data_IF_115199023243
#
_entry.id   IF_115199023243
#
_cell.length_a   1.000
_cell.length_b   1.000
_cell.length_c   1.000
_cell.angle_alpha   90.00
_cell.angle_beta   90.00
_cell.angle_gamma   90.00
#
_symmetry.space_group_name_H-M   'P 1'
#
loop_
_entity.id
_entity.type
_entity.pdbx_description
1 polymer ?
#
# COMPACT_ATOMS: atom_id res chain seq x y z
N UNK A 1 -21.78 -43.58 20.97
CA UNK A 1 -20.91 -42.70 20.92
C UNK A 1 -21.03 -41.91 20.23
N UNK A 2 -21.58 -40.47 19.88
CA UNK A 2 -21.49 -39.46 18.49
C UNK A 2 -20.86 -38.65 18.91
N UNK A 3 -19.91 -38.00 18.16
CA UNK A 3 -19.33 -36.71 18.51
C UNK A 3 -19.67 -35.57 17.04
N UNK A 4 -20.42 -35.15 17.43
CA UNK A 4 -21.32 -33.32 16.94
C UNK A 4 -20.17 -33.00 16.83
N UNK A 5 -19.50 -32.62 15.43
CA UNK A 5 -18.74 -31.75 14.82
C UNK A 5 -19.33 -30.00 15.47
N UNK A 6 -18.27 -29.15 16.21
CA UNK A 6 -18.95 -27.82 16.38
C UNK A 6 -18.53 -26.58 15.23
N UNK A 7 -20.10 -26.39 14.69
CA UNK A 7 -19.87 -25.55 13.13
C UNK A 7 -19.59 -24.46 13.76
N UNK A 8 -18.29 -24.19 13.45
CA UNK A 8 -17.69 -22.66 13.26
C UNK A 8 -18.06 -21.84 12.46
N UNK A 9 -18.73 -20.79 12.69
CA UNK A 9 -19.30 -20.02 12.03
C UNK A 9 -18.77 -18.60 11.70
N UNK A 10 -17.91 -18.80 9.85
CA UNK A 10 -17.11 -17.75 9.75
C UNK A 10 -17.50 -16.58 9.56
N UNK A 11 -17.13 -15.85 10.68
CA UNK A 11 -18.09 -14.21 10.53
C UNK A 11 -17.67 -13.68 9.35
N UNK A 12 -18.70 -13.11 8.62
CA UNK A 12 -18.79 -12.51 7.37
C UNK A 12 -18.59 -11.36 7.77
N UNK A 13 -17.37 -10.56 7.48
CA UNK A 13 -17.29 -9.17 7.62
C UNK A 13 -17.88 -8.24 6.46
N UNK A 14 -19.34 -8.27 6.74
CA UNK A 14 -20.26 -7.24 6.26
C UNK A 14 -20.45 -5.58 6.75
N UNK A 15 -19.03 -5.36 6.09
CA UNK A 15 -18.90 -3.64 6.62
C UNK A 15 -19.99 -3.08 5.51
N UNK A 16 -20.73 -2.46 5.67
CA UNK A 16 -21.47 -1.20 4.72
C UNK A 16 -21.08 0.30 5.66
N UNK A 17 -19.87 0.30 4.76
CA UNK A 17 -19.58 1.57 5.13
C UNK A 17 -19.88 2.78 4.32
N UNK A 18 -20.35 3.75 4.08
CA UNK A 18 -20.85 5.24 2.86
C UNK A 18 -19.97 5.27 2.08
N UNK A 19 -19.86 5.00 1.17
CA UNK A 19 -18.98 5.73 -0.53
C UNK A 19 -17.53 6.36 0.10
N UNK A 20 -16.91 4.89 0.44
CA UNK A 20 -15.80 5.17 1.47
C UNK A 20 -14.18 4.74 0.75
N UNK A 21 -13.69 5.82 0.05
CA UNK A 21 -12.38 6.16 -0.64
C UNK A 21 -11.90 4.48 0.08
N UNK A 22 -11.80 2.79 -1.07
CA UNK A 22 -11.69 2.42 -0.48
C UNK A 22 -9.58 2.12 -0.40
N UNK A 23 -9.36 2.12 0.65
CA UNK A 23 -7.91 2.22 1.55
C UNK A 23 -8.19 0.92 1.94
N UNK A 24 -7.07 -0.02 1.20
CA UNK A 24 -6.91 -1.56 1.24
C UNK A 24 -4.92 -1.80 1.58
N UNK A 25 -4.88 -2.66 2.62
CA UNK A 25 -3.63 -2.58 3.25
C UNK A 25 -2.62 -3.33 2.42
N UNK A 26 -1.37 -2.95 2.17
CA UNK A 26 -0.92 -3.87 0.79
C UNK A 26 0.72 -3.89 1.42
N UNK A 27 1.87 -4.97 0.81
CA UNK A 27 2.75 -5.13 0.79
C UNK A 27 3.39 -5.17 -0.14
N UNK A 28 3.84 -3.44 -0.42
CA UNK A 28 4.80 -3.27 -1.50
C UNK A 28 6.20 -4.27 -1.36
N UNK A 29 6.50 -4.74 -2.76
CA UNK A 29 8.02 -4.97 -3.09
C UNK A 29 8.42 -4.26 -3.54
N UNK A 30 9.55 -3.31 -3.57
CA UNK A 30 10.51 -2.04 -4.67
C UNK A 30 11.50 -2.86 -5.15
N UNK A 31 11.62 -2.82 -6.57
CA UNK A 31 12.90 -2.72 -6.81
C UNK A 31 13.62 -1.08 -7.36
N UNK A 32 14.72 -0.68 -6.47
CA UNK A 32 14.90 0.64 -6.00
C UNK A 32 15.65 0.55 -7.55
N UNK A 33 16.56 -0.28 -8.25
CA UNK A 33 16.60 -0.08 -9.43
C UNK A 33 16.17 0.81 -10.96
N UNK A 34 14.95 -0.35 -11.02
CA UNK A 34 14.43 0.46 -11.82
C UNK A 34 12.89 1.33 -11.45
N UNK A 35 12.80 1.36 -10.11
CA UNK A 35 11.74 1.49 -9.83
C UNK A 35 10.25 1.13 -9.96
N UNK A 36 10.22 -0.06 -10.20
CA UNK A 36 9.31 -1.18 -10.46
C UNK A 36 8.51 -1.31 -8.62
N UNK A 37 7.45 -1.45 -8.23
CA UNK A 37 6.48 -1.76 -7.20
C UNK A 37 5.64 -2.91 -7.64
N UNK A 38 5.33 -3.48 -6.71
CA UNK A 38 4.79 -5.28 -7.10
C UNK A 38 4.21 -5.13 -5.72
N UNK A 39 2.98 -5.52 -5.51
CA UNK A 39 2.21 -5.80 -4.38
C UNK A 39 0.51 -6.44 -5.18
N UNK A 40 0.17 -7.32 -4.56
CA UNK A 40 -1.42 -7.82 -4.44
C UNK A 40 -2.47 -6.83 -3.74
N UNK A 41 -3.12 -7.26 -4.90
CA UNK A 41 -4.45 -6.41 -4.52
C UNK A 41 -5.80 -6.77 -5.39
N UNK A 42 -6.92 -7.32 -4.76
CA UNK A 42 -8.12 -7.85 -5.56
C UNK A 42 -7.29 -9.60 -5.40
N UNK A 43 -6.59 -10.16 -5.08
CA UNK A 43 -6.30 -11.00 -5.86
C UNK A 43 -5.25 -11.66 -7.08
N UNK A 44 -4.88 -9.87 -7.48
CA UNK A 44 -3.75 -9.91 -8.42
C UNK A 44 -2.90 -9.47 -8.71
N UNK A 45 -1.70 -9.86 -8.68
CA UNK A 45 -0.18 -9.03 -8.68
C UNK A 45 -0.39 -7.50 -9.56
N UNK A 46 -0.07 -6.51 -8.78
CA UNK A 46 -0.19 -5.36 -9.13
C UNK A 46 1.68 -4.82 -9.49
N UNK A 47 1.48 -4.25 -11.02
CA UNK A 47 2.99 -4.12 -11.56
C UNK A 47 2.55 -2.02 -11.69
N UNK A 48 3.44 -1.64 -10.90
CA UNK A 48 3.59 0.18 -11.39
C UNK A 48 4.63 0.54 -10.49
N UNK A 49 4.98 1.77 -10.82
CA UNK A 49 6.21 2.31 -11.22
C UNK A 49 6.35 3.62 -10.22
N UNK A 50 7.42 3.52 -9.57
CA UNK A 50 8.32 5.00 -8.93
C UNK A 50 8.74 5.66 -9.17
N UNK A 51 8.65 7.15 -9.28
CA UNK A 51 9.48 7.87 -9.88
C UNK A 51 10.70 8.16 -8.86
N UNK A 52 10.70 8.58 -7.71
CA UNK A 52 11.56 7.93 -6.12
C UNK A 52 11.63 6.90 -5.14
N UNK A 53 12.20 5.80 -6.08
CA UNK A 53 11.89 4.34 -5.47
C UNK A 53 12.82 4.44 -4.34
N UNK A 54 14.08 5.17 -3.88
CA UNK A 54 14.46 5.33 -2.84
C UNK A 54 13.79 5.76 -1.97
N UNK A 55 12.95 6.93 -2.11
CA UNK A 55 12.34 7.59 -0.83
C UNK A 55 11.31 6.87 -0.56
N UNK A 56 10.76 6.11 -1.93
CA UNK A 56 9.83 4.99 -1.20
C UNK A 56 10.31 4.41 -0.27
N UNK A 57 11.35 3.31 -0.37
CA UNK A 57 11.94 2.80 0.66
C UNK A 57 11.98 3.35 1.85
N UNK A 58 12.67 4.26 2.01
CA UNK A 58 12.85 5.23 2.87
C UNK A 58 11.89 5.51 3.99
N UNK A 59 10.49 5.83 3.12
CA UNK A 59 9.30 6.05 3.69
C UNK A 59 8.72 4.66 4.58
N UNK A 60 9.18 3.46 3.77
CA UNK A 60 8.64 2.38 4.12
C UNK A 60 9.41 1.91 5.16
N UNK A 61 10.49 2.26 5.76
CA UNK A 61 11.02 1.85 6.47
C UNK A 61 10.67 2.34 7.53
N UNK A 62 10.41 3.71 7.65
CA UNK A 62 9.86 4.54 8.75
C UNK A 62 8.66 4.23 9.16
N UNK A 63 7.66 3.65 8.45
CA UNK A 63 5.86 3.40 8.38
C UNK A 63 5.95 2.83 10.04
N UNK A 64 4.78 3.71 11.16
CA UNK A 64 4.31 3.03 12.00
C UNK A 64 2.41 2.69 11.72
N UNK A 65 2.11 2.28 10.78
CA UNK A 65 1.09 1.74 10.35
C UNK A 65 1.80 1.01 9.00
N UNK A 66 0.43 0.09 8.50
CA UNK A 66 -0.19 -0.47 7.27
C UNK A 66 0.13 0.57 6.11
N UNK A 67 0.89 0.41 5.20
CA UNK A 67 1.16 0.67 3.70
C UNK A 67 -0.76 0.58 3.07
N UNK A 68 -1.18 1.35 3.08
CA UNK A 68 -2.16 1.20 2.02
C UNK A 68 -2.38 2.04 0.67
N UNK A 69 -3.24 0.95 -0.23
CA UNK A 69 -3.31 1.21 -1.26
C UNK A 69 -4.70 2.34 -1.56
N UNK A 70 -4.36 2.88 -2.37
CA UNK A 70 -5.79 4.05 -2.65
C UNK A 70 -5.80 4.23 -4.52
N UNK A 71 -6.81 3.01 -4.46
CA UNK A 71 -6.75 2.83 -6.40
C UNK A 71 -7.29 3.49 -7.07
N UNK A 72 -8.40 4.78 -6.15
CA UNK A 72 -9.05 5.45 -7.19
C UNK A 72 -7.88 6.69 -7.54
N UNK A 73 -6.62 6.48 -6.75
CA UNK A 73 -5.87 7.75 -7.33
C UNK A 73 -4.25 6.94 -7.46
N UNK A 74 -4.32 6.10 -7.74
CA UNK A 74 -3.03 5.23 -7.57
C UNK A 74 -2.47 5.73 -6.78
N UNK A 75 -2.15 5.69 -5.21
CA UNK A 75 -1.25 6.20 -4.29
C UNK A 75 -1.07 5.39 -3.13
N UNK A 76 0.06 4.93 -2.77
CA UNK A 76 0.52 4.75 -1.91
C UNK A 76 0.38 5.23 -0.91
N UNK A 77 -0.64 5.63 0.29
CA UNK A 77 -0.64 5.94 1.72
C UNK A 77 0.32 5.69 3.21
N UNK A 78 1.09 6.12 3.45
CA UNK A 78 2.38 5.63 4.17
C UNK A 78 2.13 6.61 5.58
N UNK A 79 2.01 6.38 5.85
CA UNK A 79 2.12 6.58 7.79
C UNK A 79 3.32 6.56 8.22
N UNK A 80 4.61 8.11 8.64
CA UNK A 80 5.54 7.76 9.10
C UNK A 80 5.72 8.34 10.06
N UNK A 81 6.72 7.64 10.88
CA UNK A 81 7.18 8.57 12.04
C UNK A 81 7.67 10.13 12.17
N UNK A 82 6.68 11.02 13.29
CA UNK A 82 6.80 12.23 13.29
C UNK A 82 6.95 12.92 14.52
N UNK A 83 7.85 13.96 14.57
CA UNK A 83 7.70 14.50 16.37
C UNK A 83 6.25 15.31 16.47
N UNK A 84 5.69 15.10 17.56
CA UNK A 84 4.38 15.54 17.65
C UNK A 84 3.31 14.66 17.17
N UNK A 85 3.66 13.70 16.57
CA UNK A 85 1.86 13.01 15.73
C UNK A 85 1.96 11.51 16.47
N UNK A 86 0.58 11.43 17.11
CA UNK A 86 1.05 10.13 18.02
C UNK A 86 1.16 8.98 16.95
N UNK A 87 0.33 9.01 15.83
CA UNK A 87 -0.23 8.01 14.76
C UNK A 87 0.91 8.71 13.28
N UNK A 88 1.98 9.31 13.83
CA UNK A 88 2.59 9.38 12.45
C UNK A 88 2.36 10.60 11.28
N UNK A 89 2.96 10.94 10.32
CA UNK A 89 2.36 11.91 9.66
C UNK A 89 2.45 11.41 8.31
N UNK A 90 0.91 11.50 7.27
CA UNK A 90 0.70 10.72 6.38
C UNK A 90 1.65 11.26 4.92
N UNK A 91 1.68 10.62 4.25
CA UNK A 91 2.96 10.86 2.91
C UNK A 91 2.06 10.36 1.97
N UNK A 92 1.71 10.48 0.64
CA UNK A 92 1.04 9.85 -0.27
C UNK A 92 1.90 10.08 -1.50
N UNK A 93 2.60 8.72 -1.90
CA UNK A 93 3.42 8.07 -3.02
C UNK A 93 2.51 8.13 -4.29
N UNK A 94 2.25 8.72 -5.27
CA UNK A 94 1.90 8.02 -6.36
C UNK A 94 2.47 6.62 -7.12
N UNK A 95 2.11 6.46 -7.75
CA UNK A 95 2.70 5.11 -8.51
C UNK A 95 1.78 4.93 -10.17
N UNK A 96 2.93 4.80 -10.65
CA UNK A 96 2.45 5.16 -12.14
C UNK A 96 1.77 3.56 -13.23
N UNK A 97 1.09 3.47 -14.30
CA UNK A 97 0.84 2.20 -15.45
C UNK A 97 2.34 2.02 -15.75
N UNK A 98 2.99 3.33 -16.38
CA UNK A 98 3.94 3.05 -16.84
C UNK A 98 5.34 3.75 -15.97
N UNK A 99 6.42 3.24 -16.99
CA UNK A 99 8.37 3.94 -16.33
C UNK A 99 7.72 5.10 -16.85
N UNK A 100 7.73 6.48 -15.36
CA UNK A 100 8.03 7.56 -16.00
C UNK A 100 9.73 7.84 -15.95
N UNK A 101 10.48 7.67 -17.13
CA UNK A 101 11.78 8.40 -17.67
C UNK A 101 11.48 9.70 -17.05
N UNK A 102 12.15 10.25 -15.79
CA UNK A 102 12.52 11.37 -15.25
C UNK A 102 13.66 11.20 -16.08
N UNK A 103 13.62 12.15 -17.53
CA UNK A 103 14.72 12.27 -18.04
C UNK A 103 15.71 13.42 -17.13
N UNK A 104 16.93 13.01 -16.32
CA UNK A 104 17.68 13.78 -15.59
C UNK A 104 18.58 14.15 -16.62
N UNK A 105 17.94 15.38 -16.96
CA UNK A 105 18.82 16.47 -17.66
C UNK A 105 20.11 16.13 -17.49
N UNK A 106 21.59 16.12 -17.87
CA UNK A 106 22.88 16.18 -16.85
C UNK A 106 22.86 17.82 -16.62
N UNK A 107 23.47 17.75 -15.44
CA UNK A 107 24.11 19.37 -15.04
C UNK A 107 25.01 19.31 -15.99
#
# INVERSE_FOLDING_TARGET
MSISAGNRKVGQHSGVGPAGKFLVPVIPSVDTDIGLVIFVFQHEAHHRWCSDPRLLVSLLAKSVGPVLWNDNSANLRISVAASGHRHGKVVEIPLFMNQQVNALKPR
#
